data_IF_112966881032
#
_entry.id   IF_112966881032
#
_cell.length_a   1.000
_cell.length_b   1.000
_cell.length_c   1.000
_cell.angle_alpha   90.00
_cell.angle_beta   90.00
_cell.angle_gamma   90.00
#
_symmetry.space_group_name_H-M   'P 1'
#
loop_
_entity.id
_entity.type
_entity.pdbx_description
1 polymer ?
#
# COMPACT_ATOMS: atom_id res chain seq x y z
N UNK A 1 9.96 43.20 49.81
CA UNK A 1 11.51 42.39 50.20
C UNK A 1 11.78 42.98 51.54
N UNK A 2 12.08 42.43 52.75
CA UNK A 2 12.60 43.19 53.74
C UNK A 2 14.15 43.72 53.24
N UNK A 3 14.23 44.55 54.40
CA UNK A 3 15.43 44.83 53.98
C UNK A 3 16.80 43.78 54.61
N UNK A 4 16.71 43.01 55.01
CA UNK A 4 17.79 41.99 55.32
C UNK A 4 17.41 40.79 54.39
N UNK A 5 16.60 40.61 53.72
CA UNK A 5 16.58 39.94 52.38
C UNK A 5 17.34 40.71 50.92
N UNK A 6 17.33 42.08 50.93
CA UNK A 6 17.44 42.62 49.90
C UNK A 6 19.33 42.56 50.35
N UNK A 7 19.78 43.14 51.63
CA UNK A 7 20.88 42.93 51.43
C UNK A 7 21.72 41.50 51.57
N UNK A 8 21.18 40.46 51.73
CA UNK A 8 21.06 39.34 51.39
C UNK A 8 21.52 38.82 50.31
N UNK A 9 20.40 39.40 49.53
CA UNK A 9 20.28 39.24 47.35
C UNK A 9 22.03 39.91 47.10
N UNK A 10 22.08 41.14 47.46
CA UNK A 10 23.55 42.12 47.09
C UNK A 10 24.27 41.73 47.57
N UNK A 11 24.40 40.69 48.84
CA UNK A 11 25.92 39.86 49.16
C UNK A 11 26.42 39.33 47.93
N UNK A 12 25.18 38.15 47.60
CA UNK A 12 24.91 36.86 47.04
C UNK A 12 25.69 37.37 45.42
N UNK A 13 24.93 38.45 44.64
CA UNK A 13 25.45 39.32 43.96
C UNK A 13 26.49 40.19 43.66
N UNK A 14 27.17 40.80 44.75
CA UNK A 14 27.92 40.78 44.55
C UNK A 14 29.85 40.55 43.90
N UNK A 15 29.71 39.16 44.06
CA UNK A 15 31.19 38.14 43.76
C UNK A 15 30.77 37.74 42.36
N UNK A 16 29.35 38.35 41.89
CA UNK A 16 29.09 37.73 40.73
C UNK A 16 29.17 39.17 39.66
N UNK A 17 29.47 40.26 40.16
CA UNK A 17 29.70 41.52 39.61
C UNK A 17 28.35 41.45 38.89
N UNK A 18 26.99 41.26 39.66
CA UNK A 18 25.51 41.79 39.76
C UNK A 18 24.79 42.74 40.50
N UNK A 19 23.74 43.21 40.26
CA UNK A 19 22.52 44.15 41.21
C UNK A 19 22.24 42.58 42.09
N UNK A 20 21.89 42.76 43.16
CA UNK A 20 20.50 42.15 44.08
C UNK A 20 19.37 41.63 43.33
N UNK A 21 18.77 42.36 42.60
CA UNK A 21 17.46 42.03 41.64
C UNK A 21 18.38 40.92 40.42
N UNK A 22 19.42 41.52 39.44
CA UNK A 22 19.85 40.70 39.04
C UNK A 22 20.27 39.20 39.02
N UNK A 23 20.35 39.55 40.21
CA UNK A 23 21.07 37.73 41.44
C UNK A 23 19.48 36.88 41.09
N UNK A 24 18.48 37.80 41.94
CA UNK A 24 17.51 37.06 42.07
C UNK A 24 17.20 36.45 40.71
N UNK A 25 16.62 37.28 39.51
CA UNK A 25 16.46 36.75 38.50
C UNK A 25 17.09 35.42 37.95
N UNK A 26 18.50 35.99 37.91
CA UNK A 26 19.19 34.33 37.75
C UNK A 26 18.86 32.89 38.52
N UNK A 27 18.36 33.40 39.95
CA UNK A 27 17.85 32.24 40.41
C UNK A 27 16.33 31.56 40.27
N UNK A 28 15.74 32.62 39.72
CA UNK A 28 14.59 32.30 39.28
C UNK A 28 14.75 31.27 37.58
N UNK A 29 15.68 31.60 37.33
CA UNK A 29 15.92 30.86 36.02
C UNK A 29 16.97 29.95 36.10
N UNK A 30 17.40 29.72 37.10
CA UNK A 30 18.60 28.52 37.57
C UNK A 30 18.32 27.56 39.21
N UNK A 31 18.65 26.49 39.55
CA UNK A 31 17.22 25.48 38.16
C UNK A 31 15.98 25.71 38.49
N UNK A 32 15.03 25.77 37.62
CA UNK A 32 13.47 25.65 37.50
C UNK A 32 13.19 24.49 38.51
N UNK A 33 12.45 24.48 39.22
CA UNK A 33 12.68 23.94 40.73
C UNK A 33 11.90 22.41 40.38
N UNK A 34 12.05 22.03 39.30
CA UNK A 34 11.27 21.08 38.46
C UNK A 34 9.56 21.07 38.57
N UNK A 35 8.76 21.83 38.52
CA UNK A 35 7.62 22.15 38.75
C UNK A 35 6.90 22.06 37.55
N UNK A 36 7.82 22.41 36.37
CA UNK A 36 7.13 23.03 35.15
C UNK A 36 8.46 22.52 34.35
N UNK A 37 7.88 22.22 33.29
CA UNK A 37 8.97 22.67 31.41
C UNK A 37 9.14 24.24 31.34
N UNK A 38 10.07 24.73 31.04
CA UNK A 38 10.13 26.10 30.19
C UNK A 38 9.63 25.75 28.66
N UNK A 39 8.97 27.02 28.26
CA UNK A 39 8.34 27.16 27.09
C UNK A 39 9.42 27.08 25.92
N UNK A 40 10.66 27.39 26.08
CA UNK A 40 11.59 27.38 25.27
C UNK A 40 11.94 26.09 25.00
N UNK A 41 11.06 24.60 25.39
CA UNK A 41 11.68 23.29 26.21
C UNK A 41 12.96 23.23 27.28
N UNK A 42 13.04 21.71 26.69
CA UNK A 42 13.81 20.97 28.06
C UNK A 42 13.55 19.45 27.82
N UNK A 43 14.38 18.82 28.89
CA UNK A 43 14.57 17.50 28.78
C UNK A 43 13.73 17.46 30.24
N UNK A 44 12.57 16.65 30.11
CA UNK A 44 11.79 15.76 31.15
C UNK A 44 12.61 14.33 31.60
N UNK A 45 12.61 14.12 32.72
CA UNK A 45 13.55 12.57 32.96
C UNK A 45 12.27 11.72 34.17
N UNK A 46 12.26 10.43 33.61
CA UNK A 46 11.59 9.73 34.55
C UNK A 46 10.36 9.70 33.89
N UNK A 47 9.22 8.90 34.43
CA UNK A 47 7.96 8.84 33.54
C UNK A 47 6.57 10.34 33.86
N UNK A 48 6.34 10.27 33.19
CA UNK A 48 5.18 11.59 33.17
C UNK A 48 3.40 11.04 33.04
N UNK A 49 3.20 11.51 34.71
CA UNK A 49 1.66 10.98 34.46
C UNK A 49 0.94 12.16 34.19
N UNK A 50 -0.19 11.64 33.03
CA UNK A 50 -0.72 12.85 32.56
C UNK A 50 -2.01 12.96 33.06
N UNK A 51 -2.51 11.85 34.06
CA UNK A 51 -3.83 11.40 34.46
C UNK A 51 -4.85 11.09 33.46
N UNK A 52 -5.90 12.05 33.25
CA UNK A 52 -6.45 12.21 31.62
C UNK A 52 -6.87 13.62 30.80
N UNK A 53 -5.52 14.04 31.27
CA UNK A 53 -5.20 15.34 30.66
C UNK A 53 -5.26 15.15 28.76
N UNK A 54 -5.77 16.45 28.05
CA UNK A 54 -4.97 15.50 26.77
C UNK A 54 -3.85 16.30 26.33
N UNK A 55 -3.13 15.73 25.60
CA UNK A 55 -2.37 16.73 24.84
C UNK A 55 -2.59 17.21 23.24
N UNK A 56 -2.15 18.50 23.15
CA UNK A 56 -2.43 19.50 22.40
C UNK A 56 -1.30 19.63 21.23
N UNK A 57 -2.17 20.01 19.83
CA UNK A 57 -1.05 20.48 18.81
C UNK A 57 0.18 19.89 18.52
N UNK A 58 0.42 18.10 18.87
CA UNK A 58 1.43 17.62 18.14
C UNK A 58 1.34 17.15 16.86
N UNK A 59 2.72 17.41 16.14
CA UNK A 59 2.39 17.46 14.99
C UNK A 59 2.49 16.05 14.44
N UNK A 60 2.46 15.60 12.92
CA UNK A 60 2.60 14.87 12.51
C UNK A 60 4.09 14.23 12.55
N UNK A 61 4.10 12.96 13.12
CA UNK A 61 5.93 12.55 12.90
C UNK A 61 6.51 12.26 11.62
N UNK A 62 7.47 12.65 11.91
CA UNK A 62 8.31 12.21 11.22
C UNK A 62 9.91 11.94 11.16
N UNK A 63 9.94 11.78 12.50
CA UNK A 63 10.95 10.33 13.51
C UNK A 63 10.32 9.40 13.95
N UNK A 64 11.02 8.11 13.76
CA UNK A 64 10.52 6.94 14.55
C UNK A 64 10.22 7.00 16.15
N UNK A 65 11.42 7.80 16.68
CA UNK A 65 11.25 8.65 18.48
C UNK A 65 10.24 9.67 18.29
N UNK A 66 9.49 10.01 17.59
CA UNK A 66 8.50 10.72 17.82
C UNK A 66 7.14 10.51 18.49
N UNK A 67 6.62 11.44 18.78
CA UNK A 67 4.80 10.90 19.94
C UNK A 67 3.92 10.62 18.63
N UNK A 68 3.25 10.34 18.33
CA UNK A 68 2.15 9.89 17.26
C UNK A 68 0.85 10.99 17.21
N UNK A 69 0.75 11.65 16.63
CA UNK A 69 -0.36 12.08 16.89
C UNK A 69 -1.78 11.26 16.16
N UNK A 70 -3.24 11.51 16.72
CA UNK A 70 -4.38 10.66 16.90
C UNK A 70 -4.63 10.84 15.18
N UNK A 71 -4.12 12.25 15.06
CA UNK A 71 -4.55 12.45 12.72
C UNK A 71 -3.45 11.06 12.46
N UNK A 72 -2.48 11.09 12.91
CA UNK A 72 -0.96 10.60 11.93
C UNK A 72 -1.89 8.32 12.61
N UNK A 73 -2.02 8.28 13.30
CA UNK A 73 -2.25 6.72 14.24
C UNK A 73 -4.23 6.35 13.38
N UNK A 74 -4.79 7.61 12.89
CA UNK A 74 -6.08 7.00 12.38
C UNK A 74 -5.83 7.06 10.91
N UNK A 75 -5.00 7.58 10.35
CA UNK A 75 -4.66 7.31 8.74
C UNK A 75 -4.09 6.61 8.54
N UNK A 76 -3.43 6.01 9.26
CA UNK A 76 -2.34 4.27 8.92
C UNK A 76 -3.53 3.38 8.23
N UNK A 77 -3.20 3.40 7.15
CA UNK A 77 -3.67 1.97 6.46
C UNK A 77 -2.43 0.92 6.57
N UNK A 78 -3.25 -0.17 6.95
CA UNK A 78 -2.31 -1.11 7.45
C UNK A 78 -2.81 -2.04 6.08
N UNK A 79 -2.16 -2.31 5.03
CA UNK A 79 -1.67 -3.54 3.91
C UNK A 79 -1.78 -4.71 4.72
N UNK A 80 -2.41 -5.38 3.29
CA UNK A 80 -2.50 -6.72 4.00
C UNK A 80 -1.73 -7.89 4.75
N UNK A 81 -0.50 -7.05 4.20
CA UNK A 81 0.75 -8.19 4.85
C UNK A 81 0.93 -7.74 6.37
N UNK A 82 0.04 -6.61 7.03
CA UNK A 82 -0.06 -6.88 8.40
C UNK A 82 -1.10 -6.81 9.30
N UNK A 83 -2.16 -7.45 8.41
CA UNK A 83 -2.83 -8.32 8.57
C UNK A 83 -3.39 -9.49 9.24
N UNK A 84 -3.12 -10.19 10.44
CA UNK A 84 -3.07 -11.31 10.65
C UNK A 84 -4.25 -11.61 10.75
N UNK A 85 -4.44 -12.92 10.32
CA UNK A 85 -5.78 -13.52 10.62
C UNK A 85 -5.39 -14.85 11.94
N UNK A 86 -6.65 -15.01 12.84
CA UNK A 86 -6.13 -16.11 13.23
C UNK A 86 -5.73 -17.62 13.38
N UNK A 87 -4.38 -18.06 13.50
CA UNK A 87 -3.98 -19.30 13.43
C UNK A 87 -3.57 -19.94 14.43
N UNK A 88 -2.75 -20.96 14.37
CA UNK A 88 -2.50 -22.23 15.31
C UNK A 88 -0.62 -22.12 15.12
N UNK A 89 -0.31 -22.38 16.07
CA UNK A 89 0.95 -21.84 15.92
C UNK A 89 1.95 -20.91 15.10
N UNK A 90 2.98 -21.53 14.74
CA UNK A 90 3.87 -20.62 14.42
C UNK A 90 3.34 -20.93 12.67
N UNK A 91 2.41 -20.29 11.94
CA UNK A 91 1.84 -20.25 10.85
C UNK A 91 2.77 -20.29 9.98
N UNK A 92 2.77 -20.89 8.20
CA UNK A 92 3.76 -20.38 7.27
C UNK A 92 2.76 -19.16 6.55
N UNK A 93 1.51 -19.00 6.59
CA UNK A 93 0.62 -18.26 5.79
C UNK A 93 -0.05 -17.53 7.10
N UNK A 94 0.25 -16.54 7.23
CA UNK A 94 -0.01 -16.01 8.69
C UNK A 94 -0.66 -14.29 8.53
N UNK A 95 -1.14 -14.01 6.98
CA UNK A 95 -1.30 -12.64 7.25
C UNK A 95 -2.68 -12.80 5.62
N UNK A 96 -3.45 -11.35 5.86
CA UNK A 96 -4.00 -11.17 4.64
C UNK A 96 -3.95 -11.77 3.37
N UNK A 97 -2.76 -11.11 3.28
CA UNK A 97 -2.21 -11.50 1.91
C UNK A 97 -1.96 -12.73 1.09
N UNK A 98 -1.06 -13.68 2.35
CA UNK A 98 -1.17 -15.18 1.92
C UNK A 98 -2.78 -16.02 1.63
N UNK A 99 -4.00 -15.46 2.72
CA UNK A 99 -4.84 -16.07 2.64
C UNK A 99 -5.35 -15.74 1.16
N UNK A 100 -5.37 -14.58 0.93
CA UNK A 100 -5.60 -13.90 -0.57
C UNK A 100 -5.05 -14.93 -1.80
N UNK A 101 -3.59 -14.89 -1.37
CA UNK A 101 -2.71 -15.68 -2.57
C UNK A 101 -3.03 -17.65 -2.56
N UNK A 102 -3.98 -17.65 -1.32
CA UNK A 102 -4.08 -19.51 -1.61
C UNK A 102 -5.41 -19.34 -2.03
N UNK A 103 -6.13 -18.76 -1.90
CA UNK A 103 -7.95 -18.81 -2.14
C UNK A 103 -7.98 -18.32 -3.24
N UNK A 104 -7.73 -17.35 -3.78
CA UNK A 104 -8.20 -16.74 -4.88
C UNK A 104 -7.07 -17.45 -6.31
N UNK A 105 -7.92 -17.26 -7.40
CA UNK A 105 -7.43 -18.01 -8.40
C UNK A 105 -7.14 -16.99 -9.83
N UNK A 106 -6.43 -17.01 -10.83
CA UNK A 106 -6.45 -16.07 -11.28
C UNK A 106 -7.50 -16.08 -12.35
N UNK A 107 -8.56 -15.09 -12.96
CA UNK A 107 -9.83 -14.87 -13.36
C UNK A 107 -10.21 -13.79 -13.76
N UNK A 108 -11.47 -13.53 -14.73
CA UNK A 108 -12.21 -12.81 -14.66
C UNK A 108 -13.37 -12.15 -14.00
N UNK A 109 -13.43 -10.52 -13.41
CA UNK A 109 -14.55 -10.28 -12.39
C UNK A 109 -15.15 -9.96 -13.33
N UNK A 110 -15.22 -9.22 -14.77
CA UNK A 110 -16.13 -7.96 -15.64
C UNK A 110 -15.40 -8.01 -17.02
N UNK A 111 -15.77 -7.80 -17.64
CA UNK A 111 -15.85 -7.18 -19.37
C UNK A 111 -15.25 -8.00 -19.64
N UNK A 112 -14.53 -8.10 -21.09
CA UNK A 112 -13.85 -8.92 -21.64
C UNK A 112 -14.54 -9.94 -22.64
N UNK A 113 -15.81 -9.62 -23.28
CA UNK A 113 -15.99 -9.62 -24.11
C UNK A 113 -15.98 -9.91 -25.31
N UNK A 114 -15.56 -10.76 -25.95
CA UNK A 114 -15.20 -11.64 -27.18
C UNK A 114 -15.78 -11.06 -28.45
N UNK A 115 -15.86 -10.23 -29.36
CA UNK A 115 -16.64 -9.97 -30.84
C UNK A 115 -15.79 -9.49 -31.63
N UNK A 116 -16.48 -9.60 -32.60
CA UNK A 116 -15.76 -9.35 -33.89
C UNK A 116 -15.62 -7.90 -34.55
N UNK A 117 -14.20 -7.10 -34.60
CA UNK A 117 -13.56 -5.99 -34.86
C UNK A 117 -14.05 -5.52 -35.67
N UNK A 118 -13.94 -4.06 -36.25
CA UNK A 118 -14.41 -3.69 -37.42
C UNK A 118 -13.80 -3.88 -38.45
N UNK A 119 -12.47 -4.89 -38.60
CA UNK A 119 -11.75 -5.36 -39.46
C UNK A 119 -11.92 -6.67 -39.95
N UNK A 120 -12.30 -7.47 -40.74
CA UNK A 120 -13.10 -8.51 -41.18
C UNK A 120 -12.40 -9.67 -40.58
N UNK A 121 -12.75 -10.39 -39.95
CA UNK A 121 -11.98 -11.54 -39.34
C UNK A 121 -11.24 -11.40 -38.32
N UNK A 122 -11.06 -10.60 -37.57
CA UNK A 122 -10.29 -9.62 -36.44
C UNK A 122 -11.10 -9.61 -35.24
N UNK A 123 -10.53 -9.79 -34.29
CA UNK A 123 -11.08 -10.25 -32.91
C UNK A 123 -11.04 -8.92 -32.12
N UNK A 124 -12.13 -8.90 -31.24
CA UNK A 124 -12.10 -7.62 -30.24
C UNK A 124 -12.23 -8.07 -29.10
N UNK A 125 -10.76 -7.83 -28.26
CA UNK A 125 -11.52 -8.04 -26.72
C UNK A 125 -12.12 -7.53 -26.20
N UNK A 126 -12.70 -6.90 -25.41
CA UNK A 126 -13.55 -5.59 -24.77
C UNK A 126 -12.70 -5.76 -23.44
N UNK A 127 -12.90 -4.44 -23.08
CA UNK A 127 -12.04 -3.71 -21.71
C UNK A 127 -12.37 -4.89 -20.42
N UNK A 128 -11.97 -5.39 -19.78
CA UNK A 128 -12.34 -5.89 -18.26
C UNK A 128 -11.52 -5.38 -17.31
N UNK A 129 -11.82 -6.81 -15.94
CA UNK A 129 -11.36 -6.47 -14.99
C UNK A 129 -10.92 -7.76 -14.51
N UNK A 130 -9.94 -8.32 -13.29
CA UNK A 130 -9.95 -9.55 -13.25
C UNK A 130 -8.52 -9.64 -11.54
N UNK A 131 -8.55 -10.95 -11.52
CA UNK A 131 -7.62 -11.08 -10.42
C UNK A 131 -6.23 -12.37 -11.14
N UNK A 132 -4.69 -11.97 -11.13
CA UNK A 132 -4.01 -12.73 -11.15
C UNK A 132 -2.85 -12.82 -10.94
N UNK A 133 -2.24 -14.01 -10.93
CA UNK A 133 -0.73 -14.06 -9.98
C UNK A 133 0.29 -13.49 -10.72
N UNK A 134 1.29 -13.11 -10.24
CA UNK A 134 2.57 -12.81 -10.48
C UNK A 134 3.95 -13.46 -11.22
N UNK A 135 3.09 -14.88 -10.11
CA UNK A 135 4.20 -15.85 -10.28
C UNK A 135 3.74 -17.11 -11.09
N UNK A 136 4.64 -17.84 -11.66
CA UNK A 136 3.70 -19.17 -12.05
C UNK A 136 3.94 -20.04 -10.56
N UNK A 137 3.25 -19.82 -9.52
CA UNK A 137 3.13 -20.04 -8.36
C UNK A 137 1.86 -20.36 -8.10
N UNK A 138 1.24 -21.48 -7.16
CA UNK A 138 -0.16 -21.57 -6.94
C UNK A 138 -0.63 -20.21 -5.77
N UNK A 139 0.96 -20.56 -4.81
CA UNK A 139 0.60 -18.98 -4.02
C UNK A 139 1.65 -17.99 -4.34
N UNK A 140 1.14 -17.95 -5.92
CA UNK A 140 2.37 -16.08 -6.19
C UNK A 140 1.13 -15.43 -5.63
N UNK A 141 2.34 -13.91 -5.75
CA UNK A 141 1.32 -12.83 -5.20
C UNK A 141 0.46 -12.26 -6.02
N UNK A 142 -0.83 -12.51 -5.46
CA UNK A 142 -2.27 -12.47 -6.51
C UNK A 142 -2.51 -10.97 -6.61
N UNK A 143 -3.01 -9.90 -7.84
CA UNK A 143 -3.18 -8.84 -8.34
C UNK A 143 -4.33 -8.59 -8.58
N UNK A 144 -5.28 -7.44 -8.47
CA UNK A 144 -6.30 -6.89 -9.14
C UNK A 144 -5.92 -6.21 -10.53
N UNK A 145 -6.12 -6.10 -11.41
CA UNK A 145 -5.63 -5.92 -12.38
C UNK A 145 -6.91 -5.30 -13.62
N UNK A 146 -6.79 -4.05 -14.32
CA UNK A 146 -7.28 -4.08 -15.70
C UNK A 146 -7.30 -4.14 -17.01
N UNK A 147 -7.56 -4.36 -18.14
CA UNK A 147 -6.93 -4.37 -19.19
C UNK A 147 -8.11 -3.52 -20.20
N UNK A 148 -7.49 -2.82 -21.25
CA UNK A 148 -7.82 -2.06 -22.22
C UNK A 148 -8.55 -3.04 -23.28
N UNK A 149 -9.52 -2.33 -24.00
CA UNK A 149 -9.84 -3.08 -25.58
C UNK A 149 -8.88 -3.15 -26.20
N UNK A 150 -8.63 -4.37 -26.81
CA UNK A 150 -7.46 -5.02 -27.62
C UNK A 150 -8.10 -5.66 -29.12
N UNK A 151 -7.04 -5.33 -30.25
CA UNK A 151 -7.93 -6.26 -31.31
C UNK A 151 -6.52 -7.00 -31.34
N UNK A 152 -6.73 -8.14 -31.40
CA UNK A 152 -6.18 -9.17 -32.08
C UNK A 152 -6.56 -9.50 -33.49
N UNK A 153 -5.33 -9.48 -34.42
CA UNK A 153 -5.19 -9.50 -35.70
C UNK A 153 -5.16 -10.74 -36.04
N UNK A 154 -6.03 -11.51 -37.36
CA UNK A 154 -6.01 -12.52 -38.19
C UNK A 154 -4.55 -12.45 -38.68
N UNK A 155 -4.54 -13.87 -39.01
CA UNK A 155 -2.89 -13.86 -40.01
C UNK A 155 -2.48 -15.17 -39.66
N UNK A 156 -1.36 -15.51 -40.34
CA UNK A 156 -0.61 -16.84 -40.15
C UNK A 156 0.30 -16.76 -38.80
N UNK A 157 0.51 -15.70 -38.36
CA UNK A 157 1.77 -15.87 -37.08
C UNK A 157 1.52 -15.84 -36.11
N UNK A 158 2.50 -16.49 -34.78
CA UNK A 158 1.78 -17.07 -33.83
C UNK A 158 1.43 -15.61 -33.01
N UNK A 159 0.08 -15.71 -32.47
CA UNK A 159 -0.47 -14.61 -31.07
C UNK A 159 -1.42 -13.91 -32.27
N UNK A 160 -1.86 -14.50 -33.33
CA UNK A 160 -2.64 -14.20 -34.47
C UNK A 160 -4.00 -15.10 -34.04
N UNK A 161 -5.05 -14.37 -34.54
CA UNK A 161 -6.29 -15.35 -35.28
C UNK A 161 -5.98 -16.30 -36.19
N UNK A 162 -5.63 -17.45 -36.06
CA UNK A 162 -5.44 -18.58 -37.27
C UNK A 162 -6.51 -19.11 -37.71
N UNK A 163 -6.60 -19.04 -39.19
CA UNK A 163 -7.68 -19.40 -39.95
C UNK A 163 -7.51 -20.96 -39.57
N UNK A 164 -8.97 -21.52 -39.67
CA UNK A 164 -9.39 -22.78 -39.55
C UNK A 164 -8.84 -23.87 -38.41
N UNK A 165 -8.36 -23.04 -37.23
CA UNK A 165 -7.91 -23.53 -35.83
C UNK A 165 -9.15 -22.99 -35.26
N UNK A 166 -8.73 -23.40 -33.87
CA UNK A 166 -9.50 -23.01 -32.75
C UNK A 166 -8.37 -22.37 -31.72
N UNK A 167 -9.01 -20.96 -31.85
CA UNK A 167 -8.16 -19.65 -31.38
C UNK A 167 -8.70 -19.60 -29.97
N UNK A 168 -7.57 -19.84 -28.80
CA UNK A 168 -7.64 -19.62 -27.31
C UNK A 168 -7.54 -18.55 -26.98
N UNK A 169 -8.69 -17.65 -26.51
CA UNK A 169 -8.41 -15.92 -26.06
C UNK A 169 -8.24 -15.98 -24.81
N UNK A 170 -7.19 -15.54 -24.12
CA UNK A 170 -6.72 -15.44 -22.98
C UNK A 170 -6.01 -14.32 -22.35
N UNK A 171 -5.98 -14.07 -20.62
CA UNK A 171 -5.33 -13.02 -20.68
C UNK A 171 -4.21 -14.00 -20.21
N UNK A 172 -2.65 -12.47 -20.57
CA UNK A 172 -1.35 -13.17 -20.23
C UNK A 172 -0.18 -12.09 -19.07
N UNK A 173 -0.01 -12.25 -18.18
CA UNK A 173 0.57 -11.81 -17.44
C UNK A 173 2.17 -12.42 -17.86
N UNK A 174 3.02 -12.06 -18.74
CA UNK A 174 4.30 -12.83 -19.08
C UNK A 174 5.32 -11.18 -19.17
N UNK A 175 4.88 -10.15 -18.56
CA UNK A 175 5.71 -9.10 -19.00
C UNK A 175 5.21 -7.53 -18.03
N UNK A 176 4.38 -7.76 -16.97
CA UNK A 176 4.36 -6.73 -15.97
C UNK A 176 3.08 -6.52 -16.19
N UNK A 177 2.76 -5.93 -17.70
CA UNK A 177 1.02 -5.66 -17.62
C UNK A 177 0.15 -6.96 -18.09
N UNK A 178 -1.17 -7.29 -18.09
CA UNK A 178 -2.04 -8.46 -18.46
C UNK A 178 -2.23 -7.76 -19.34
N UNK A 179 -2.13 -8.62 -20.60
CA UNK A 179 -3.12 -8.19 -22.20
C UNK A 179 -3.69 -9.77 -22.16
N UNK A 180 -4.93 -9.02 -23.12
CA UNK A 180 -5.17 -10.69 -23.74
C UNK A 180 -4.29 -10.66 -24.84
N UNK A 181 -4.38 -12.02 -25.33
CA UNK A 181 -3.80 -12.51 -26.48
C UNK A 181 -4.38 -13.57 -26.65
N UNK A 182 -4.10 -14.87 -27.86
CA UNK A 182 -4.76 -15.72 -28.68
C UNK A 182 -3.18 -16.88 -29.16
N UNK A 183 -3.69 -18.10 -28.88
CA UNK A 183 -2.88 -19.26 -28.89
C UNK A 183 -3.96 -20.29 -29.43
N UNK A 184 -2.98 -21.27 -30.48
CA UNK A 184 -3.96 -22.29 -30.68
C UNK A 184 -3.71 -23.76 -30.04
N UNK A 185 -2.61 -23.47 -29.37
CA UNK A 185 -2.34 -24.54 -28.40
C UNK A 185 -2.26 -24.26 -26.92
N UNK A 186 -3.90 -24.96 -26.47
CA UNK A 186 -4.74 -24.57 -25.24
C UNK A 186 -3.07 -25.17 -24.08
N UNK A 187 -2.05 -26.14 -24.41
CA UNK A 187 -0.89 -26.33 -23.00
C UNK A 187 -0.15 -25.61 -22.92
N UNK A 188 -0.25 -24.76 -23.51
CA UNK A 188 0.61 -23.36 -23.56
C UNK A 188 0.11 -22.55 -22.31
N UNK A 189 -1.26 -22.13 -21.83
CA UNK A 189 -1.83 -21.52 -20.80
C UNK A 189 -1.82 -22.34 -19.48
N UNK A 190 -0.89 -21.48 -19.03
CA UNK A 190 -0.49 -21.55 -17.06
C UNK A 190 -2.00 -21.43 -16.70
N UNK A 191 -2.38 -21.97 -15.63
CA UNK A 191 -3.96 -20.93 -14.56
C UNK A 191 -3.51 -20.13 -13.65
N UNK A 192 -1.99 -20.00 -13.52
CA UNK A 192 -2.08 -18.98 -12.25
C UNK A 192 -1.55 -17.50 -13.10
N UNK A 193 -0.40 -17.59 -13.97
CA UNK A 193 -0.69 -16.33 -14.61
C UNK A 193 -1.27 -16.01 -15.47
N UNK A 194 -2.20 -17.06 -16.42
CA UNK A 194 -3.03 -16.60 -17.24
C UNK A 194 -4.20 -16.89 -16.89
N UNK A 195 -5.41 -16.82 -17.70
CA UNK A 195 -6.55 -17.34 -17.82
C UNK A 195 -7.46 -17.09 -19.05
N UNK A 196 -8.42 -18.22 -19.62
CA UNK A 196 -8.95 -18.29 -20.53
C UNK A 196 -10.41 -17.36 -20.35
N UNK A 197 -10.80 -16.38 -21.28
CA UNK A 197 -11.70 -15.31 -22.18
C UNK A 197 -12.55 -16.38 -22.77
N UNK A 198 -11.96 -17.11 -23.13
CA UNK A 198 -13.13 -18.19 -24.63
C UNK A 198 -12.23 -18.56 -26.05
N UNK A 199 -13.12 -18.82 -26.71
CA UNK A 199 -12.44 -19.37 -28.27
C UNK A 199 -13.19 -18.77 -29.18
N UNK A 200 -11.98 -18.81 -30.91
CA UNK A 200 -12.82 -18.50 -31.45
C UNK A 200 -12.09 -19.14 -32.82
N UNK A 201 -13.27 -19.74 -33.93
CA UNK A 201 -12.55 -20.03 -34.64
C UNK A 201 -12.86 -19.20 -35.95
N UNK A 202 -12.17 -19.31 -37.02
CA UNK A 202 -12.16 -18.21 -38.09
C UNK A 202 -12.10 -18.94 -39.68
N UNK A 203 -13.02 -19.16 -40.12
CA UNK A 203 -13.36 -19.38 -41.55
C UNK A 203 -13.37 -18.56 -42.74
N UNK A 204 -12.30 -18.08 -43.16
CA UNK A 204 -12.35 -17.15 -43.72
C UNK A 204 -12.23 -16.00 -43.37
N UNK A 205 -13.54 -15.49 -43.38
CA UNK A 205 -13.73 -13.89 -42.66
C UNK A 205 -14.64 -14.22 -41.68
N UNK A 206 -15.76 -15.06 -41.72
CA UNK A 206 -16.33 -15.57 -40.50
C UNK A 206 -15.78 -15.95 -39.16
N UNK A 207 -16.71 -15.34 -38.35
CA UNK A 207 -16.21 -15.57 -37.18
C UNK A 207 -17.15 -16.44 -36.37
N UNK A 208 -16.57 -17.29 -35.30
CA UNK A 208 -17.50 -18.09 -34.28
C UNK A 208 -16.79 -18.35 -32.71
N UNK A 209 -17.41 -17.12 -32.30
CA UNK A 209 -17.08 -16.55 -30.83
C UNK A 209 -17.67 -17.43 -29.85
N UNK A 210 -17.07 -18.20 -28.87
CA UNK A 210 -17.55 -18.74 -27.51
C UNK A 210 -16.82 -18.26 -26.51
N UNK A 211 -17.89 -17.14 -26.25
CA UNK A 211 -16.99 -16.48 -25.22
C UNK A 211 -17.24 -17.93 -23.60
N UNK A 212 -16.33 -17.46 -22.43
CA UNK A 212 -16.78 -18.12 -21.28
C UNK A 212 -17.02 -17.38 -19.58
#
# INVERSE_FOLDING_TARGET
>A
LSPEEKAEWESAARPRHMTGYAWFLSQALRPNPGIYLPLQGGTMQGNIYMAKHRLLHLPLPTDIQEAASKAYADALILPATQVEPSHIGAATFDDLQDLINNTMSAGRTSGGLIEASSAAGNVKVNLGTGFIKITDSPNGLTRSFNWPNTIIVAGALPGNIIDKETNYIYIDYSAGVPVPKATTDRTTIELNRMFTLGRVYRDGVTLHILNS
#
